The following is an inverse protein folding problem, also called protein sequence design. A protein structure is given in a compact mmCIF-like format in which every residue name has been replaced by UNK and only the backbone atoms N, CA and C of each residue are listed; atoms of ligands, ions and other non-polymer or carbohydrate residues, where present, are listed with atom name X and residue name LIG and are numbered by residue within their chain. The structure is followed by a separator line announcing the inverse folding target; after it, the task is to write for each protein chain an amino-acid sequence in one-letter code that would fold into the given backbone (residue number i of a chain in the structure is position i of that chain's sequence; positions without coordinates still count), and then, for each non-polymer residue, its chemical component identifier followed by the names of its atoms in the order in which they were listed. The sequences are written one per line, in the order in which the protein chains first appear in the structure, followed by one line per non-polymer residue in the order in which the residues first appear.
data_IF_621394252417
#
_entry.id   IF_621394252417
#
_cell.length_a   1.000
_cell.length_b   1.000
_cell.length_c   1.000
_cell.angle_alpha   90.00
_cell.angle_beta   90.00
_cell.angle_gamma   90.00
#
_symmetry.space_group_name_H-M   'P 1'
#
loop_
_entity.id
_entity.type
_entity.pdbx_description
1 polymer ?
#
# COMPACT_ATOMS: atom_id res chain seq x y z
N UNK A 1 -18.97 15.72 18.29
CA UNK A 1 -18.85 14.59 17.02
C UNK A 1 -19.16 16.36 16.04
N UNK A 2 -19.73 17.20 16.30
CA UNK A 2 -20.93 18.02 15.36
C UNK A 2 -19.66 19.65 15.02
N UNK A 3 -18.49 19.79 16.75
CA UNK A 3 -17.44 20.20 16.09
C UNK A 3 -16.20 19.84 15.38
N UNK A 4 -15.93 18.79 15.83
CA UNK A 4 -14.98 17.78 14.82
C UNK A 4 -14.74 17.80 13.46
N UNK A 5 -16.26 17.41 13.01
CA UNK A 5 -17.09 17.51 11.64
C UNK A 5 -17.05 18.72 10.87
N UNK A 6 -16.89 19.93 11.58
CA UNK A 6 -17.03 20.91 11.06
C UNK A 6 -15.15 21.50 11.12
N UNK A 7 -14.74 20.96 11.59
CA UNK A 7 -13.06 21.30 11.66
C UNK A 7 -12.57 20.33 10.63
N UNK A 8 -12.61 19.23 10.40
CA UNK A 8 -12.21 18.47 9.35
C UNK A 8 -13.24 18.34 7.96
N UNK A 9 -14.06 19.78 7.90
CA UNK A 9 -14.91 19.75 6.70
C UNK A 9 -13.61 20.55 5.31
N UNK A 10 -13.53 20.07 4.06
CA UNK A 10 -12.52 20.49 2.92
C UNK A 10 -13.29 20.65 2.13
N UNK A 11 -14.80 20.73 2.21
CA UNK A 11 -16.07 20.73 0.88
C UNK A 11 -16.48 22.34 0.66
N UNK A 12 -15.84 22.90 1.84
CA UNK A 12 -16.61 25.01 1.98
C UNK A 12 -15.11 25.99 1.59
N UNK A 13 -15.32 27.02 1.10
CA UNK A 13 -14.43 27.84 0.97
C UNK A 13 -13.75 28.44 2.29
N UNK A 14 -12.95 29.03 2.99
CA UNK A 14 -12.74 29.26 3.99
C UNK A 14 -12.81 31.03 4.45
N UNK A 15 -13.55 31.64 5.24
CA UNK A 15 -13.22 33.00 4.99
C UNK A 15 -12.06 33.55 5.59
N UNK A 16 -11.86 34.44 4.04
CA UNK A 16 -10.56 35.38 4.32
C UNK A 16 -11.35 36.98 5.16
N UNK A 17 -9.75 37.68 6.07
CA UNK A 17 -10.14 38.68 5.78
C UNK A 17 -9.24 40.16 5.67
N UNK A 18 -9.80 40.48 4.81
CA UNK A 18 -9.76 41.71 3.84
C UNK A 18 -10.53 42.83 4.13
N UNK A 19 -9.79 44.15 3.89
CA UNK A 19 -10.49 45.50 3.92
C UNK A 19 -11.44 45.36 3.31
N UNK A 20 -11.88 46.24 3.23
CA UNK A 20 -13.23 47.08 2.81
C UNK A 20 -13.44 47.65 1.41
N UNK A 21 -11.85 48.39 1.21
CA UNK A 21 -12.05 49.33 -0.21
C UNK A 21 -10.47 48.23 -0.27
N UNK A 22 -10.36 47.59 -1.47
CA UNK A 22 -9.83 46.73 -2.17
C UNK A 22 -8.64 47.40 -2.95
N UNK A 23 -7.49 46.97 -3.19
CA UNK A 23 -6.59 47.78 -3.50
C UNK A 23 -5.47 46.76 -4.59
N UNK A 24 -4.78 47.25 -5.08
CA UNK A 24 -3.83 45.97 -6.10
C UNK A 24 -3.04 45.20 -4.77
N UNK A 25 -2.31 45.88 -4.43
CA UNK A 25 -1.65 44.97 -3.30
C UNK A 25 -2.64 44.14 -2.58
N UNK A 26 -3.70 44.30 -2.04
CA UNK A 26 -4.69 43.56 -1.55
C UNK A 26 -4.81 42.16 -2.34
N UNK A 27 -4.58 42.35 -3.51
CA UNK A 27 -4.56 40.22 -3.98
C UNK A 27 -3.42 39.93 -3.85
N UNK A 28 -2.21 40.37 -3.79
CA UNK A 28 -1.10 39.52 -3.25
C UNK A 28 -1.41 38.60 -1.90
N UNK A 29 -1.49 39.60 -1.00
CA UNK A 29 -1.89 39.56 0.65
C UNK A 29 -3.22 38.97 0.49
N UNK A 30 -3.88 38.16 -0.26
CA UNK A 30 -5.47 37.51 -0.39
C UNK A 30 -4.55 36.00 -0.98
N UNK A 31 -4.14 35.80 -2.04
CA UNK A 31 -2.94 35.06 -2.34
C UNK A 31 -2.47 34.11 -1.15
N UNK A 32 -1.84 34.82 -1.08
CA UNK A 32 -0.78 34.52 0.76
C UNK A 32 -1.33 34.37 1.73
N UNK A 33 -2.41 34.55 2.43
CA UNK A 33 -3.34 34.59 3.07
C UNK A 33 -4.23 32.69 2.90
N UNK A 34 -4.63 32.47 1.67
CA UNK A 34 -5.06 31.51 0.89
C UNK A 34 -4.23 30.29 0.84
N UNK A 35 -3.04 30.92 0.60
CA UNK A 35 -1.89 29.70 0.50
C UNK A 35 -2.15 29.08 1.51
N UNK A 36 -1.74 29.56 3.05
CA UNK A 36 -1.64 29.56 4.07
C UNK A 36 -2.90 28.48 4.86
N UNK A 37 -4.31 28.99 4.00
CA UNK A 37 -5.03 28.00 4.75
C UNK A 37 -5.37 26.77 3.90
N UNK A 38 -4.85 26.56 2.82
CA UNK A 38 -4.77 26.18 1.64
C UNK A 38 -3.96 24.87 2.06
N UNK A 39 -2.60 25.03 3.09
CA UNK A 39 -1.60 24.00 3.60
C UNK A 39 -2.56 23.35 4.79
N UNK A 40 -3.20 24.13 5.38
CA UNK A 40 -3.92 23.76 6.73
C UNK A 40 -5.23 22.50 5.92
N UNK A 41 -6.07 22.76 4.47
CA UNK A 41 -7.13 22.02 3.98
C UNK A 41 -6.72 20.77 3.58
N UNK A 42 -5.22 20.75 3.06
CA UNK A 42 -4.66 19.59 2.02
C UNK A 42 -4.53 18.63 3.32
N UNK A 43 -4.21 19.12 4.64
CA UNK A 43 -4.22 17.89 5.70
C UNK A 43 -5.45 17.15 6.54
N UNK A 44 -6.41 18.33 6.01
CA UNK A 44 -7.80 17.56 6.92
C UNK A 44 -8.14 16.20 6.33
N UNK A 45 -8.04 16.24 4.93
CA UNK A 45 -8.53 13.99 4.79
C UNK A 45 -7.88 13.36 5.64
N UNK A 46 -6.73 13.38 5.97
CA UNK A 46 -5.89 13.00 7.14
C UNK A 46 -6.65 12.53 8.31
N UNK A 47 -7.12 13.59 9.18
CA UNK A 47 -7.89 13.64 10.34
C UNK A 47 -9.21 13.20 9.86
N UNK A 48 -9.99 13.30 8.60
CA UNK A 48 -11.12 12.75 8.50
C UNK A 48 -11.27 11.60 8.08
N UNK A 49 -10.07 10.96 7.30
CA UNK A 49 -9.99 9.56 7.03
C UNK A 49 -9.86 8.67 8.89
N UNK A 50 -9.29 9.03 9.08
CA UNK A 50 -9.11 8.66 10.67
C UNK A 50 -10.29 8.51 11.59
N UNK A 51 -11.22 9.85 11.43
CA UNK A 51 -12.49 10.20 12.15
C UNK A 51 -13.65 9.60 11.73
N UNK A 52 -13.56 8.85 10.09
CA UNK A 52 -14.62 8.36 9.40
C UNK A 52 -14.12 6.86 9.37
N UNK A 53 -12.94 6.30 9.54
CA UNK A 53 -13.04 4.69 9.59
C UNK A 53 -13.80 4.11 9.92
N UNK A 54 -14.12 3.09 9.03
CA UNK A 54 -14.84 2.35 8.85
C UNK A 54 -16.60 2.62 10.07
N UNK A 55 -16.66 3.31 9.36
CA UNK A 55 -18.14 3.86 9.43
C UNK A 55 -19.69 3.72 8.81
N UNK A 56 -18.84 3.75 7.60
CA UNK A 56 -20.26 3.07 6.48
C UNK A 56 -19.67 1.83 5.47
N UNK A 57 -21.43 1.41 5.75
CA UNK A 57 -21.57 0.01 4.63
C UNK A 57 -21.77 0.39 3.70
N UNK A 58 -21.13 0.36 2.45
CA UNK A 58 -21.99 0.62 1.19
C UNK A 58 -22.40 -0.42 0.31
N UNK A 59 -23.63 -0.81 -0.09
CA UNK A 59 -24.21 -0.94 -1.22
C UNK A 59 -23.27 -0.90 -2.54
N UNK A 60 -23.10 -2.49 -2.78
CA UNK A 60 -22.33 -2.74 -3.85
C UNK A 60 -23.29 -1.87 -5.53
N UNK A 61 -23.94 -1.49 -5.29
CA UNK A 61 -25.06 -0.69 -6.26
C UNK A 61 -24.76 0.78 -6.78
N UNK A 62 -23.99 1.33 -5.62
CA UNK A 62 -24.10 2.77 -5.61
C UNK A 62 -22.65 3.22 -5.47
N UNK A 63 -22.78 4.65 -6.13
CA UNK A 63 -21.10 5.07 -6.68
C UNK A 63 -20.52 5.72 -5.41
N UNK A 64 -19.34 5.62 -5.14
CA UNK A 64 -19.07 5.56 -4.00
C UNK A 64 -18.45 7.52 -4.08
N UNK A 65 -19.23 8.57 -3.35
CA UNK A 65 -19.59 9.90 -3.14
C UNK A 65 -17.92 10.48 -2.64
N UNK A 66 -17.29 11.32 -3.25
CA UNK A 66 -16.23 11.92 -2.53
C UNK A 66 -16.39 13.23 -2.02
N UNK A 67 -16.20 13.67 -0.90
CA UNK A 67 -16.29 14.84 -0.96
C UNK A 67 -15.22 15.83 -1.55
N UNK A 68 -15.44 17.09 -1.94
CA UNK A 68 -15.00 18.07 -2.60
C UNK A 68 -13.77 18.42 -1.86
N UNK A 69 -12.92 18.49 -2.24
CA UNK A 69 -11.51 19.39 -1.90
C UNK A 69 -11.17 21.26 -2.31
N UNK A 70 -11.83 22.26 -1.54
CA UNK A 70 -11.78 23.33 -1.83
C UNK A 70 -11.04 24.00 -1.19
N UNK A 71 -9.77 24.49 -2.17
CA UNK A 71 -8.77 25.32 -2.22
C UNK A 71 -9.29 26.82 -2.45
N UNK A 72 -10.29 27.57 -1.69
CA UNK A 72 -10.64 28.36 -2.04
C UNK A 72 -11.43 29.31 -1.14
N UNK A 73 -11.03 30.84 -0.75
CA UNK A 73 -11.69 31.62 0.11
C UNK A 73 -12.98 32.18 -0.39
N UNK A 74 -13.88 32.55 1.18
CA UNK A 74 -14.70 33.52 0.63
C UNK A 74 -14.33 35.01 1.56
N UNK A 75 -14.80 35.96 0.68
CA UNK A 75 -14.66 36.92 1.72
C UNK A 75 -16.05 37.62 2.14
N UNK A 76 -16.08 37.84 3.39
CA UNK A 76 -17.55 38.27 3.87
C UNK A 76 -17.77 39.37 3.90
N UNK A 77 -16.70 40.56 3.55
CA UNK A 77 -16.66 42.16 3.35
C UNK A 77 -16.78 42.31 1.37
N UNK A 78 -16.83 41.66 1.31
CA UNK A 78 -17.57 41.53 -0.28
C UNK A 78 -18.49 40.51 -0.52
N UNK A 79 -19.70 40.45 -0.25
CA UNK A 79 -20.61 40.25 -0.45
C UNK A 79 -20.54 38.54 -0.73
N UNK A 80 -19.74 38.17 0.29
CA UNK A 80 -19.02 36.49 0.25
C UNK A 80 -18.74 36.22 -0.63
N UNK A 81 -18.26 37.00 -2.05
CA UNK A 81 -17.60 36.75 -3.16
C UNK A 81 -15.80 35.39 -2.89
N UNK A 82 -15.74 34.93 -4.18
CA UNK A 82 -15.58 33.38 -3.87
C UNK A 82 -14.17 33.89 -4.38
N UNK A 83 -12.69 33.39 -4.01
CA UNK A 83 -11.22 33.98 -4.18
C UNK A 83 -10.71 32.76 -4.32
N UNK A 84 -10.46 31.52 -5.81
CA UNK A 84 -9.93 30.55 -5.65
C UNK A 84 -8.35 31.12 -6.08
N UNK A 85 -7.42 30.34 -5.13
CA UNK A 85 -6.17 29.98 -5.10
C UNK A 85 -5.40 29.81 -6.64
N UNK A 86 -4.80 30.26 -6.91
CA UNK A 86 -4.01 30.43 -8.41
C UNK A 86 -2.75 29.13 -8.28
N UNK A 87 -3.44 28.43 -9.36
CA UNK A 87 -2.68 27.50 -9.12
C UNK A 87 -1.32 26.95 -10.27
N UNK A 88 -1.04 28.25 -10.93
CA UNK A 88 -0.22 28.59 -12.17
C UNK A 88 1.14 28.24 -11.35
N UNK A 89 1.60 28.29 -10.52
CA UNK A 89 2.43 27.84 -9.60
C UNK A 89 2.83 26.46 -9.85
N UNK A 90 3.86 25.81 -10.45
CA UNK A 90 4.21 24.08 -10.27
C UNK A 90 3.74 23.38 -9.06
N UNK A 91 4.39 23.92 -7.94
CA UNK A 91 4.34 23.68 -6.60
C UNK A 91 2.90 23.38 -5.90
N UNK A 92 1.94 24.62 -6.35
CA UNK A 92 0.79 24.55 -5.64
C UNK A 92 0.03 23.43 -6.54
N UNK A 93 0.18 23.03 -7.82
CA UNK A 93 -0.68 22.40 -8.59
C UNK A 93 -0.61 20.80 -7.98
N UNK A 94 0.82 20.53 -7.57
CA UNK A 94 1.18 18.87 -7.11
C UNK A 94 1.20 18.77 -5.62
N UNK A 95 0.41 19.89 -4.77
CA UNK A 95 0.11 20.06 -3.80
C UNK A 95 -1.34 20.14 -3.69
N UNK A 96 -2.03 20.51 -4.58
CA UNK A 96 -3.29 20.09 -4.73
C UNK A 96 -3.82 18.59 -5.02
N UNK A 97 -2.97 18.31 -5.95
CA UNK A 97 -3.00 16.63 -6.37
C UNK A 97 -2.42 15.07 -5.62
N UNK A 98 -1.99 16.17 -4.83
CA UNK A 98 -1.42 14.87 -3.40
C UNK A 98 -2.81 15.24 -2.32
N UNK A 99 -3.29 16.21 -2.06
CA UNK A 99 -4.53 16.55 -1.50
C UNK A 99 -5.52 15.78 -2.10
N UNK A 100 -5.65 15.57 -2.86
CA UNK A 100 -7.13 14.74 -3.68
C UNK A 100 -6.67 13.46 -3.40
N UNK A 101 -5.02 13.08 -3.91
CA UNK A 101 -4.95 11.52 -3.09
C UNK A 101 -5.77 11.68 -1.88
N UNK A 102 -5.34 11.64 -0.98
CA UNK A 102 -5.38 11.93 0.48
C UNK A 102 -7.15 11.81 0.60
N UNK A 103 -7.59 12.61 -0.14
CA UNK A 103 -8.98 12.91 0.04
C UNK A 103 -9.68 11.50 -0.74
N UNK A 104 -9.04 11.07 -1.38
CA UNK A 104 -9.78 9.46 -2.11
C UNK A 104 -9.68 8.43 -0.88
N UNK A 105 -8.09 8.34 0.07
CA UNK A 105 -7.37 7.76 0.68
C UNK A 105 -8.81 7.53 2.28
N UNK A 106 -9.33 8.36 2.25
CA UNK A 106 -10.22 8.92 3.31
C UNK A 106 -11.22 8.57 3.02
N UNK A 107 -11.97 8.72 1.53
CA UNK A 107 -12.79 8.33 1.70
C UNK A 107 -13.35 6.91 1.46
N UNK A 108 -12.53 6.07 0.87
CA UNK A 108 -12.30 4.77 1.09
C UNK A 108 -12.35 4.02 2.77
N UNK A 109 -11.27 4.67 3.30
CA UNK A 109 -10.98 4.32 4.71
C UNK A 109 -12.31 4.43 5.27
N UNK A 110 -13.33 5.21 4.76
CA UNK A 110 -14.59 5.31 5.57
C UNK A 110 -15.67 3.83 5.14
N UNK A 111 -15.34 3.54 4.62
CA UNK A 111 -15.81 2.28 4.34
C UNK A 111 -15.60 0.82 5.21
N UNK A 112 -16.43 0.35 5.77
CA UNK A 112 -16.39 -0.65 6.45
C UNK A 112 -15.21 -1.95 6.40
N UNK A 113 -14.57 -2.56 6.57
CA UNK A 113 -14.14 -4.07 5.93
C UNK A 113 -15.38 -5.06 5.44
N UNK A 114 -14.86 -5.89 4.74
CA UNK A 114 -16.23 -6.71 3.96
C UNK A 114 -15.15 -8.06 5.27
N UNK A 115 -15.61 -7.64 6.48
CA UNK A 115 -15.15 -9.04 7.52
C UNK A 115 -15.86 -10.09 6.98
N UNK A 116 -15.02 -11.08 6.33
CA UNK A 116 -15.27 -12.44 7.45
C UNK A 116 -14.36 -12.36 8.73
N UNK A 117 -14.97 -12.13 9.66
CA UNK A 117 -14.18 -11.62 10.73
C UNK A 117 -13.50 -13.03 11.38
N UNK A 118 -12.17 -12.74 12.00
CA UNK A 118 -11.63 -14.34 13.14
C UNK A 118 -13.03 -14.76 13.71
N UNK A 119 -13.85 -13.59 14.05
CA UNK A 119 -14.98 -14.86 14.78
C UNK A 119 -16.01 -15.34 13.95
N UNK A 120 -16.19 -15.44 12.85
CA UNK A 120 -16.56 -16.39 11.75
C UNK A 120 -15.78 -17.68 11.79
N UNK A 121 -14.13 -17.07 12.21
CA UNK A 121 -13.24 -18.75 12.34
C UNK A 121 -14.12 -19.54 13.90
N UNK A 122 -13.72 -18.09 14.76
CA UNK A 122 -14.35 -18.92 15.90
C UNK A 122 -15.56 -19.39 16.16
N UNK A 123 -16.88 -19.24 15.49
CA UNK A 123 -17.60 -19.45 15.34
C UNK A 123 -18.08 -20.85 14.21
N UNK A 124 -16.93 -20.69 13.31
CA UNK A 124 -16.74 -22.71 12.35
C UNK A 124 -16.08 -23.16 13.61
N UNK A 125 -15.03 -22.96 14.36
CA UNK A 125 -14.51 -23.78 15.31
C UNK A 125 -15.49 -24.14 16.72
N UNK A 126 -16.22 -23.28 17.26
CA UNK A 126 -16.71 -23.25 18.44
C UNK A 126 -18.62 -24.01 17.73
N UNK A 127 -18.72 -24.43 15.68
CA UNK A 127 -19.51 -24.77 15.61
C UNK A 127 -18.80 -26.46 15.14
N UNK A 128 -17.85 -26.47 14.96
CA UNK A 128 -16.86 -27.74 15.09
C UNK A 128 -16.99 -28.41 16.01
N UNK A 129 -17.07 -27.66 17.77
CA UNK A 129 -16.78 -28.04 19.01
C UNK A 129 -18.07 -28.34 19.52
N UNK A 130 -19.16 -28.19 18.70
CA UNK A 130 -20.84 -28.44 19.00
C UNK A 130 -21.28 -29.59 18.57
N UNK A 131 -20.07 -29.99 17.03
CA UNK A 131 -21.27 -31.50 16.77
C UNK A 131 -20.43 -32.75 17.39
N UNK A 132 -20.26 -32.42 19.08
CA UNK A 132 -19.76 -33.77 20.32
C UNK A 132 -20.89 -34.01 21.26
N UNK A 133 -21.29 -32.73 21.37
CA UNK A 133 -22.84 -32.68 22.95
C UNK A 133 -23.70 -32.57 22.71
N UNK A 134 -24.85 -33.27 21.95
CA UNK A 134 -26.23 -32.71 22.36
C UNK A 134 -26.77 -33.99 22.17
N UNK A 135 -27.22 -35.72 23.01
CA UNK A 135 -28.10 -36.72 22.93
C UNK A 135 -29.85 -36.25 23.39
N UNK A 136 -30.05 -35.86 21.93
CA UNK A 136 -32.13 -35.88 21.75
C UNK A 136 -31.94 -36.06 20.57
N UNK A 137 -33.03 -36.86 20.00
CA UNK A 137 -32.88 -37.21 18.40
C UNK A 137 -34.15 -36.25 17.95
N UNK A 138 -35.18 -35.32 18.59
CA UNK A 138 -36.00 -34.58 17.91
C UNK A 138 -35.71 -32.89 17.36
N UNK A 139 -34.87 -32.78 17.76
CA UNK A 139 -34.30 -31.32 17.30
C UNK A 139 -32.69 -31.42 16.47
N UNK A 140 -32.47 -32.76 16.50
CA UNK A 140 -31.37 -33.00 15.23
C UNK A 140 -31.85 -33.41 14.17
N UNK A 141 -33.15 -33.41 13.49
CA UNK A 141 -33.70 -33.21 12.22
C UNK A 141 -34.04 -31.86 11.91
N UNK A 142 -34.23 -30.87 12.52
CA UNK A 142 -34.28 -29.59 11.96
C UNK A 142 -33.44 -28.95 11.68
N UNK A 143 -32.45 -29.13 12.68
CA UNK A 143 -30.68 -29.06 12.49
C UNK A 143 -30.25 -28.89 11.56
N UNK A 144 -30.25 -31.03 11.10
CA UNK A 144 -29.61 -31.28 9.67
C UNK A 144 -29.98 -30.89 8.44
N UNK A 145 -31.61 -30.02 8.68
CA UNK A 145 -31.79 -29.58 7.66
C UNK A 145 -31.71 -28.17 7.11
N UNK A 146 -31.47 -27.62 7.96
CA UNK A 146 -31.70 -26.70 8.15
C UNK A 146 -29.94 -25.67 8.29
N UNK A 147 -29.01 -26.93 8.79
CA UNK A 147 -27.78 -26.37 8.95
C UNK A 147 -26.85 -26.36 6.98
N UNK A 148 -27.10 -27.13 6.11
CA UNK A 148 -26.13 -26.89 4.94
C UNK A 148 -26.41 -26.21 4.33
N UNK A 149 -27.81 -25.75 4.52
CA UNK A 149 -28.63 -24.63 3.56
C UNK A 149 -28.14 -22.80 4.39
N UNK A 150 -27.85 -23.15 5.14
CA UNK A 150 -27.83 -22.09 6.07
C UNK A 150 -26.06 -21.41 5.70
N UNK A 151 -25.35 -22.49 5.95
CA UNK A 151 -24.06 -22.52 5.32
C UNK A 151 -23.97 -22.33 4.08
N UNK A 152 -24.66 -22.91 3.42
CA UNK A 152 -24.53 -22.68 2.03
C UNK A 152 -25.03 -20.84 1.41
N UNK A 153 -26.09 -20.70 2.28
CA UNK A 153 -26.42 -19.23 2.16
C UNK A 153 -25.56 -18.84 2.30
N UNK A 154 -24.76 -18.36 3.58
CA UNK A 154 -23.57 -17.68 4.55
C UNK A 154 -22.78 -17.69 2.99
N UNK A 155 -22.01 -19.04 2.82
CA UNK A 155 -21.20 -18.82 1.69
C UNK A 155 -21.44 -18.08 0.62
N UNK A 156 -22.76 -18.23 -0.24
CA UNK A 156 -23.20 -17.88 -1.31
C UNK A 156 -23.21 -16.17 -0.58
N UNK A 157 -23.79 -16.04 0.51
CA UNK A 157 -23.76 -14.41 0.59
C UNK A 157 -22.38 -13.94 0.76
N UNK A 158 -21.12 -14.50 1.24
CA UNK A 158 -19.95 -14.16 1.65
C UNK A 158 -19.28 -14.08 0.00
N UNK A 159 -19.27 -15.40 -1.02
CA UNK A 159 -19.30 -15.22 -2.34
C UNK A 159 -19.63 -14.56 -3.12
N UNK A 160 -20.78 -13.59 -3.38
CA UNK A 160 -21.29 -12.86 -3.98
C UNK A 160 -20.95 -11.47 -3.37
N UNK A 161 -20.69 -11.45 -2.42
CA UNK A 161 -19.93 -9.90 -1.83
C UNK A 161 -19.15 -10.01 -2.61
N UNK A 162 -17.70 -10.94 -2.78
CA UNK A 162 -15.69 -11.13 -3.03
C UNK A 162 -16.54 -10.54 -4.50
N UNK A 163 -17.21 -11.70 -5.16
CA UNK A 163 -17.63 -11.34 -6.59
C UNK A 163 -18.32 -9.74 -6.82
N UNK A 164 -19.27 -9.34 -5.67
CA UNK A 164 -19.92 -7.80 -6.53
C UNK A 164 -18.76 -6.70 -5.77
N UNK A 165 -17.98 -6.70 -5.03
CA UNK A 165 -16.76 -6.14 -4.98
C UNK A 165 -15.62 -5.91 -6.13
N UNK A 166 -15.10 -6.81 -6.71
CA UNK A 166 -14.55 -7.18 -8.13
C UNK A 166 -14.81 -6.08 -8.86
N UNK A 167 -16.03 -6.51 -9.46
CA UNK A 167 -16.86 -5.82 -10.10
C UNK A 167 -17.34 -4.31 -10.25
N UNK A 168 -17.15 -4.06 -9.09
CA UNK A 168 -17.68 -2.34 -8.49
C UNK A 168 -16.75 -1.80 -8.89
N UNK A 169 -15.49 -2.23 -7.89
CA UNK A 169 -13.99 -1.55 -8.40
C UNK A 169 -13.61 -1.40 -9.79
N UNK A 170 -14.56 -2.41 -10.71
CA UNK A 170 -13.63 -2.04 -12.21
C UNK A 170 -14.91 -1.34 -12.59
N UNK A 171 -16.18 -1.28 -11.83
CA UNK A 171 -17.14 -0.41 -12.61
C UNK A 171 -17.13 1.30 -12.04
N UNK A 172 -16.35 1.38 -11.29
CA UNK A 172 -15.68 2.80 -10.27
C UNK A 172 -14.43 3.39 -11.16
N UNK A 173 -14.03 2.32 -11.48
CA UNK A 173 -12.73 2.22 -12.38
C UNK A 173 -12.96 3.81 -13.47
N UNK A 174 -11.92 4.81 -13.49
CA UNK A 174 -12.46 6.29 -14.45
C UNK A 174 -11.77 5.62 -15.54
N UNK A 175 -12.33 6.38 -16.54
CA UNK A 175 -12.08 6.61 -17.88
C UNK A 175 -10.24 7.13 -18.02
N UNK A 176 -9.96 8.09 -16.86
CA UNK A 176 -8.90 8.83 -17.49
C UNK A 176 -8.16 8.82 -16.01
N UNK A 177 -7.43 8.24 -15.67
CA UNK A 177 -6.49 7.93 -14.15
C UNK A 177 -6.49 9.38 -13.27
N UNK A 178 -6.89 8.80 -12.21
CA UNK A 178 -6.95 10.93 -11.43
C UNK A 178 -6.42 10.11 -9.62
N UNK A 179 -6.03 11.24 -9.30
CA UNK A 179 -5.44 11.27 -7.83
C UNK A 179 -6.73 10.39 -6.79
N UNK A 180 -7.62 11.13 -6.73
CA UNK A 180 -9.14 10.37 -6.15
C UNK A 180 -8.73 8.92 -6.14
N UNK A 181 -8.64 8.35 -7.29
CA UNK A 181 -8.96 7.10 -7.18
C UNK A 181 -7.92 6.28 -7.33
N UNK A 182 -6.78 6.67 -7.19
CA UNK A 182 -5.27 6.11 -6.74
C UNK A 182 -5.78 5.78 -5.67
N UNK A 183 -5.66 6.90 -4.74
CA UNK A 183 -6.48 7.10 -2.74
C UNK A 183 -7.12 6.18 -2.64
N UNK A 184 -8.68 5.81 -2.76
CA UNK A 184 -8.87 4.59 -3.33
C UNK A 184 -8.50 3.66 -3.09
N UNK A 185 -7.78 3.19 -4.38
CA UNK A 185 -7.21 1.65 -4.20
C UNK A 185 -6.28 1.57 -2.60
N UNK A 186 -5.52 2.66 -2.89
CA UNK A 186 -4.53 2.64 -1.30
C UNK A 186 -5.88 1.95 0.08
N UNK A 187 -6.52 2.79 0.11
CA UNK A 187 -7.70 2.92 1.04
C UNK A 187 -8.25 1.26 0.90
N UNK A 188 -8.70 0.49 -0.36
CA UNK A 188 -8.98 -0.87 -0.39
C UNK A 188 -7.98 -1.72 0.23
N UNK A 189 -6.82 -1.44 -0.38
CA UNK A 189 -5.66 -2.56 0.01
C UNK A 189 -5.07 -2.20 1.54
N UNK A 190 -5.58 -0.88 2.38
CA UNK A 190 -5.76 -1.04 3.88
C UNK A 190 -6.70 -1.73 4.25
N UNK A 191 -8.13 -1.85 3.90
CA UNK A 191 -8.97 -2.63 3.98
C UNK A 191 -8.79 -4.01 3.90
N UNK A 192 -8.16 -4.56 2.99
CA UNK A 192 -7.89 -5.95 2.61
C UNK A 192 -8.71 -6.12 1.20
N UNK A 193 -9.40 -5.50 0.83
CA UNK A 193 -10.69 -4.94 -0.41
C UNK A 193 -9.57 -5.46 -2.01
N UNK A 194 -8.73 -5.71 -1.92
CA UNK A 194 -7.77 -5.70 -3.49
C UNK A 194 -7.30 -7.03 -3.50
N UNK A 195 -7.66 -7.99 -2.37
CA UNK A 195 -7.68 -9.52 -2.44
C UNK A 195 -8.34 -10.10 -3.57
N UNK A 196 -9.79 -9.75 -4.08
CA UNK A 196 -10.29 -9.98 -5.20
C UNK A 196 -10.11 -9.76 -6.29
N UNK A 197 -9.32 -9.05 -6.53
CA UNK A 197 -8.56 -8.48 -7.79
C UNK A 197 -7.38 -9.24 -8.50
N UNK A 198 -7.25 -9.97 -9.39
CA UNK A 198 -6.99 -10.70 -10.34
C UNK A 198 -5.46 -9.84 -10.60
N UNK A 199 -4.34 -10.65 -10.53
CA UNK A 199 -3.37 -9.80 -11.44
C UNK A 199 -3.87 -9.35 -12.86
N UNK A 200 -4.64 -9.88 -13.95
CA UNK A 200 -5.13 -9.11 -15.15
C UNK A 200 -5.73 -7.63 -14.46
N UNK A 201 -6.25 -7.84 -13.76
CA UNK A 201 -7.12 -6.38 -13.25
C UNK A 201 -6.06 -5.06 -12.57
N UNK A 202 -5.09 -6.14 -11.85
CA UNK A 202 -4.07 -5.03 -11.37
C UNK A 202 -2.92 -4.41 -12.58
N UNK A 203 -2.76 -5.56 -13.82
CA UNK A 203 -1.87 -4.67 -15.01
C UNK A 203 -2.89 -3.84 -15.66
N UNK A 204 -4.01 -3.87 -16.12
CA UNK A 204 -4.78 -2.61 -16.61
C UNK A 204 -4.62 -1.50 -15.97
N UNK A 205 -4.75 -1.36 -14.41
CA UNK A 205 -4.12 -0.51 -13.85
C UNK A 205 -2.43 0.24 -13.71
N UNK A 206 -1.66 -0.69 -14.09
CA UNK A 206 -0.20 -0.53 -14.52
C UNK A 206 -0.21 0.18 -15.59
N UNK A 207 -0.88 -0.58 -16.55
CA UNK A 207 -0.78 -0.07 -18.02
C UNK A 207 -1.40 1.48 -18.45
N UNK A 208 -1.75 1.97 -17.33
CA UNK A 208 -2.04 3.54 -17.37
C UNK A 208 -1.04 4.23 -17.68
N UNK A 209 0.27 3.99 -17.04
CA UNK A 209 1.07 4.53 -16.88
C UNK A 209 1.54 6.05 -15.81
N UNK A 210 0.26 5.97 -14.90
CA UNK A 210 -0.28 7.07 -13.81
C UNK A 210 0.39 6.84 -12.34
N UNK A 211 2.00 7.24 -12.31
CA UNK A 211 2.32 6.95 -11.56
C UNK A 211 1.76 6.92 -10.37
N UNK A 212 1.23 7.88 -9.66
CA UNK A 212 0.34 7.88 -8.28
C UNK A 212 -0.75 6.47 -8.11
N UNK A 213 -1.48 6.01 -9.33
CA UNK A 213 -1.96 5.10 -10.17
C UNK A 213 -1.39 3.43 -9.27
N UNK A 214 -0.38 3.33 -9.79
CA UNK A 214 0.84 2.79 -9.61
C UNK A 214 1.17 2.80 -8.10
N UNK A 215 1.33 3.69 -7.46
CA UNK A 215 2.07 3.65 -6.08
C UNK A 215 0.48 3.08 -5.32
N UNK A 216 -0.48 3.57 -5.58
CA UNK A 216 -1.94 3.21 -4.66
C UNK A 216 -2.02 2.33 -4.95
N UNK A 217 -2.00 1.25 -6.11
CA UNK A 217 -1.88 -0.10 -5.98
C UNK A 217 -0.89 -0.86 -5.59
N UNK A 218 0.06 -0.78 -5.79
CA UNK A 218 1.43 -1.75 -5.42
C UNK A 218 1.13 -2.02 -4.04
N UNK A 219 1.35 -0.69 -2.99
CA UNK A 219 1.31 -0.43 -2.20
C UNK A 219 -0.30 -0.99 -1.08
N UNK A 220 -1.20 -0.86 -1.80
CA UNK A 220 -2.57 -1.58 -1.46
C UNK A 220 -2.41 -2.68 -1.59
N UNK A 221 -2.13 -3.45 -2.70
CA UNK A 221 -1.72 -5.05 -2.57
C UNK A 221 -1.02 -5.61 -2.09
N UNK A 222 -0.36 -4.79 -1.52
CA UNK A 222 1.22 -5.56 -0.67
C UNK A 222 0.10 -5.50 1.11
N UNK A 223 -0.47 -4.53 0.91
CA UNK A 223 -0.81 -3.93 2.82
C UNK A 223 -2.10 -5.74 2.72
N UNK A 224 -3.10 -5.24 1.18
CA UNK A 224 -3.60 -6.00 1.90
C UNK A 224 -2.98 -7.60 1.43
N UNK A 225 -1.87 -8.29 0.86
CA UNK A 225 -1.22 -9.57 1.20
C UNK A 225 -0.44 -9.47 2.52
N UNK A 226 -0.41 -8.56 3.16
CA UNK A 226 0.44 -8.87 4.32
C UNK A 226 0.79 -9.88 4.79
N UNK A 227 2.48 -10.29 4.77
CA UNK A 227 3.03 -11.49 5.61
C UNK A 227 2.56 -12.67 4.57
N UNK A 228 1.79 -12.87 3.23
CA UNK A 228 1.88 -13.86 3.28
C UNK A 228 2.57 -14.25 1.91
N UNK A 229 3.63 -13.40 1.59
CA UNK A 229 4.62 -13.66 0.35
C UNK A 229 4.02 -14.32 -0.36
N UNK A 230 3.32 -13.47 -1.01
CA UNK A 230 1.91 -13.89 -2.46
C UNK A 230 3.55 -13.84 -3.39
N UNK A 231 3.84 -15.13 -4.37
CA UNK A 231 4.72 -14.69 -5.23
C UNK A 231 4.41 -14.09 -6.72
N UNK A 232 3.20 -13.93 -7.24
CA UNK A 232 2.57 -13.11 -8.18
C UNK A 232 2.55 -11.63 -7.93
N UNK A 233 2.25 -11.02 -6.26
CA UNK A 233 2.47 -9.88 -5.84
C UNK A 233 3.87 -9.49 -5.75
N UNK A 234 5.02 -10.69 -5.19
CA UNK A 234 6.52 -10.54 -4.93
C UNK A 234 6.95 -9.86 -6.25
N UNK A 235 6.55 -10.89 -7.38
CA UNK A 235 7.23 -10.18 -8.67
C UNK A 235 6.68 -9.07 -9.18
N UNK A 236 5.42 -8.73 -8.88
CA UNK A 236 5.03 -7.31 -9.34
C UNK A 236 5.64 -6.45 -8.94
N UNK A 237 6.03 -6.53 -7.37
CA UNK A 237 6.58 -5.40 -6.72
C UNK A 237 8.48 -4.92 -6.82
N UNK A 238 8.87 -6.92 -6.98
CA UNK A 238 10.26 -6.75 -7.43
C UNK A 238 10.61 -5.61 -8.95
N UNK A 239 9.47 -6.03 -9.65
CA UNK A 239 9.67 -5.22 -10.77
C UNK A 239 9.52 -3.85 -11.37
N UNK A 240 9.71 -3.40 -9.74
CA UNK A 240 9.61 -1.79 -9.50
C UNK A 240 10.53 -1.34 -8.83
N UNK A 241 11.76 -2.17 -8.21
CA UNK A 241 12.92 -1.90 -7.80
C UNK A 241 14.04 -1.82 -8.47
N UNK A 242 14.45 -0.40 -8.63
CA UNK A 242 15.81 -0.07 -9.46
C UNK A 242 17.18 -1.43 -9.76
N UNK A 243 17.13 -2.25 -8.96
CA UNK A 243 17.90 -3.10 -9.11
C UNK A 243 17.96 -4.23 -9.68
N UNK A 244 18.25 -4.28 -11.22
CA UNK A 244 18.92 -5.40 -11.93
C UNK A 244 19.22 -4.69 -13.36
N UNK A 245 20.60 -4.27 -13.24
CA UNK A 245 20.91 -4.59 -14.44
C UNK A 245 22.06 -5.84 -13.38
N UNK A 246 22.60 -6.74 -14.65
CA UNK A 246 23.61 -7.85 -13.96
C UNK A 246 25.15 -7.11 -13.89
N UNK A 247 25.76 -6.20 -13.93
CA UNK A 247 26.28 -6.24 -13.70
C UNK A 247 27.51 -5.80 -12.07
N UNK A 248 26.33 -5.96 -11.25
CA UNK A 248 27.69 -5.37 -9.94
C UNK A 248 27.49 -6.90 -9.01
N UNK A 249 26.97 -7.67 -9.25
CA UNK A 249 27.31 -8.95 -8.69
C UNK A 249 29.07 -8.73 -8.54
N UNK A 250 29.70 -8.58 -6.82
CA UNK A 250 30.85 -8.45 -6.40
C UNK A 250 31.04 -10.67 -6.00
N UNK A 251 31.69 -11.09 -6.96
CA UNK A 251 32.12 -12.61 -6.77
C UNK A 251 31.80 -12.74 -5.49
N UNK A 252 30.57 -13.05 -4.63
CA UNK A 252 30.67 -14.49 -3.06
C UNK A 252 31.27 -15.18 -3.61
N UNK A 253 32.73 -15.58 -3.50
CA UNK A 253 32.75 -17.11 -3.36
C UNK A 253 31.61 -17.81 -2.15
N UNK A 254 31.55 -18.89 -2.85
CA UNK A 254 30.89 -19.55 -1.93
C UNK A 254 31.75 -20.51 -1.23
N UNK A 255 32.09 -20.07 0.41
CA UNK A 255 32.83 -21.05 1.08
C UNK A 255 32.44 -22.70 0.75
N UNK A 256 33.47 -23.53 0.62
CA UNK A 256 33.04 -24.77 0.01
C UNK A 256 32.42 -26.37 1.10
N UNK A 257 31.82 -25.36 1.74
CA UNK A 257 31.56 -26.45 2.80
C UNK A 257 29.80 -26.77 2.86
N UNK A 258 29.19 -26.88 1.43
CA UNK A 258 28.19 -27.66 1.35
C UNK A 258 28.23 -28.36 0.32
N UNK A 259 29.48 -29.51 -0.03
CA UNK A 259 29.33 -30.86 -0.03
C UNK A 259 29.44 -32.13 1.08
N UNK A 260 29.46 -31.59 2.23
CA UNK A 260 28.84 -32.50 2.98
C UNK A 260 28.25 -32.59 4.07
N UNK A 261 26.67 -32.63 3.61
CA UNK A 261 25.58 -33.29 4.03
C UNK A 261 24.64 -33.85 3.56
N UNK A 262 25.24 -35.12 2.90
CA UNK A 262 24.31 -36.50 2.65
C UNK A 262 24.66 -37.47 3.38
N UNK A 263 23.87 -37.46 4.53
CA UNK A 263 23.18 -38.62 5.65
C UNK A 263 22.10 -37.70 6.58
N UNK A 264 20.99 -38.11 6.55
CA UNK A 264 19.86 -38.00 7.66
C UNK A 264 19.38 -36.83 8.92
N UNK A 265 18.34 -36.35 8.53
CA UNK A 265 17.50 -35.64 9.52
C UNK A 265 15.96 -35.41 9.03
N UNK A 266 15.50 -35.98 9.84
CA UNK A 266 13.73 -35.75 9.05
C UNK A 266 12.58 -34.58 8.76
N UNK A 267 11.54 -34.79 8.04
CA UNK A 267 11.25 -33.78 7.01
C UNK A 267 10.23 -32.44 8.00
N UNK A 268 10.05 -31.72 7.96
CA UNK A 268 8.42 -30.86 7.74
C UNK A 268 8.33 -29.85 6.61
N UNK A 269 7.15 -29.41 6.19
CA UNK A 269 7.52 -29.51 4.54
C UNK A 269 7.27 -27.71 4.49
N UNK A 270 7.02 -27.37 2.56
CA UNK A 270 6.93 -26.28 2.32
C UNK A 270 7.91 -25.69 1.97
N UNK A 271 8.82 -25.99 0.84
CA UNK A 271 10.21 -25.17 0.03
C UNK A 271 8.77 -24.73 -0.87
N UNK A 272 9.16 -23.71 -0.66
CA UNK A 272 8.37 -22.69 -2.33
C UNK A 272 10.21 -22.73 -2.80
N UNK A 273 10.02 -23.22 -4.18
CA UNK A 273 11.21 -23.16 -5.02
C UNK A 273 11.81 -21.81 -4.98
N UNK A 274 13.28 -21.72 -5.06
CA UNK A 274 14.26 -20.51 -5.45
C UNK A 274 13.31 -19.88 -6.50
N UNK A 275 12.79 -18.87 -6.75
CA UNK A 275 12.87 -18.15 -7.89
C UNK A 275 14.36 -17.68 -8.82
N UNK A 276 14.48 -18.99 -9.06
CA UNK A 276 15.57 -18.73 -10.16
C UNK A 276 15.00 -17.91 -11.48
N UNK A 277 15.03 -16.48 -11.86
CA UNK A 277 15.30 -16.82 -13.43
C UNK A 277 15.52 -17.06 -14.23
N UNK A 278 14.89 -18.63 -14.53
CA UNK A 278 16.06 -19.17 -15.32
C UNK A 278 15.12 -18.97 -16.38
N UNK A 279 15.43 -18.79 -17.84
CA UNK A 279 15.47 -18.44 -18.91
C UNK A 279 14.88 -19.86 -19.84
N UNK A 280 13.57 -20.33 -19.16
CA UNK A 280 13.35 -21.29 -20.41
C UNK A 280 12.31 -20.47 -21.34
N UNK A 281 13.12 -20.16 -21.98
CA UNK A 281 12.40 -19.93 -23.52
C UNK A 281 12.52 -21.36 -24.55
N UNK A 282 11.95 -21.98 -23.82
CA UNK A 282 10.60 -23.52 -24.93
C UNK A 282 9.93 -22.79 -26.26
N UNK A 283 10.60 -23.11 -26.97
CA UNK A 283 9.59 -22.61 -28.27
C UNK A 283 8.34 -23.31 -28.51
N UNK A 284 7.34 -22.50 -28.51
CA UNK A 284 5.80 -22.27 -28.81
C UNK A 284 5.13 -21.23 -29.29
N UNK A 285 4.92 -21.66 -30.64
CA UNK A 285 4.17 -20.40 -31.35
C UNK A 285 3.00 -19.51 -30.94
N UNK A 286 3.09 -18.92 -30.94
CA UNK A 286 1.42 -18.28 -30.62
C UNK A 286 1.52 -16.54 -30.58
N UNK A 287 0.83 -15.71 -31.64
CA UNK A 287 1.21 -14.54 -31.45
C UNK A 287 0.52 -13.74 -30.48
N UNK A 288 1.54 -12.87 -29.51
CA UNK A 288 1.54 -12.16 -28.30
C UNK A 288 2.35 -11.07 -28.19
N UNK A 289 1.79 -9.67 -28.49
CA UNK A 289 3.05 -9.05 -28.58
C UNK A 289 3.83 -8.83 -27.72
N UNK A 290 4.87 -8.72 -28.26
CA UNK A 290 6.56 -9.02 -27.45
C UNK A 290 6.21 -7.29 -26.91
N UNK A 291 6.43 -7.08 -25.91
CA UNK A 291 6.72 -6.16 -24.99
C UNK A 291 8.30 -5.89 -24.94
N UNK A 292 8.52 -4.78 -25.96
CA UNK A 292 9.92 -4.45 -25.85
C UNK A 292 10.41 -3.39 -25.08
N UNK A 293 11.42 -3.36 -24.39
CA UNK A 293 12.00 -2.48 -23.31
C UNK A 293 12.42 -1.44 -24.53
N UNK A 294 12.13 -0.29 -24.13
CA UNK A 294 12.68 0.76 -24.19
C UNK A 294 12.69 2.00 -22.80
N UNK A 295 14.30 2.22 -22.35
CA UNK A 295 14.80 2.95 -21.43
C UNK A 295 13.92 4.22 -21.28
N UNK A 296 13.14 4.55 -21.76
CA UNK A 296 12.53 5.58 -22.43
C UNK A 296 11.04 6.17 -21.28
N UNK A 297 10.84 5.13 -20.87
CA UNK A 297 8.95 4.84 -19.90
C UNK A 297 9.39 5.49 -18.78
N UNK A 298 9.27 6.86 -18.49
CA UNK A 298 9.56 7.45 -17.70
C UNK A 298 8.51 7.16 -16.20
N UNK A 299 7.26 6.52 -16.20
CA UNK A 299 6.42 5.86 -15.29
C UNK A 299 6.82 5.14 -14.89
N UNK A 300 7.47 3.94 -14.78
CA UNK A 300 8.25 2.78 -14.06
C UNK A 300 9.60 3.58 -13.61
N UNK A 301 9.72 5.15 -13.85
CA UNK A 301 10.88 5.89 -13.18
C UNK A 301 10.46 6.57 -11.98
N UNK A 302 9.86 6.60 -11.78
CA UNK A 302 9.07 7.30 -10.79
C UNK A 302 8.97 6.98 -9.71
N UNK A 303 10.32 7.93 -8.45
CA UNK A 303 10.49 7.57 -7.08
C UNK A 303 9.97 6.80 -6.33
N UNK A 304 8.82 7.71 -6.81
CA UNK A 304 7.93 7.88 -5.68
C UNK A 304 6.91 6.13 -5.96
N UNK A 305 6.48 5.58 -6.67
CA UNK A 305 6.10 4.03 -7.27
C UNK A 305 6.87 3.16 -7.15
N UNK A 306 8.94 2.96 -6.91
CA UNK A 306 9.91 2.54 -6.64
C UNK A 306 9.80 2.82 -4.65
N UNK A 307 9.19 3.77 -3.95
CA UNK A 307 9.75 3.52 -3.06
C UNK A 307 8.33 2.99 -2.22
N UNK A 308 7.93 2.84 -2.79
CA UNK A 308 6.07 2.17 -2.75
C UNK A 308 6.19 0.62 -2.58
N UNK A 309 6.73 0.44 -3.72
CA UNK A 309 6.75 -1.11 -4.08
C UNK A 309 8.47 -1.85 -3.07
N UNK A 310 9.40 -1.07 -3.00
CA UNK A 310 10.05 -1.21 -1.75
C UNK A 310 9.18 -1.40 -0.06
N UNK A 311 8.68 -0.45 -0.16
CA UNK A 311 7.67 -0.91 1.52
C UNK A 311 6.77 -2.06 1.04
N UNK A 312 6.06 -1.58 -0.06
CA UNK A 312 5.11 -3.41 0.00
C UNK A 312 5.99 -4.78 0.00
N UNK A 313 7.45 -4.45 -0.57
CA UNK A 313 7.86 -5.56 0.07
C UNK A 313 8.08 -5.90 1.24
N UNK A 314 8.49 -5.06 1.74
CA UNK A 314 8.47 -5.18 3.45
C UNK A 314 6.80 -5.78 4.05
N UNK A 315 6.11 -4.98 3.78
CA UNK A 315 4.83 -5.48 4.11
C UNK A 315 4.43 -6.71 3.77
N UNK A 316 5.07 -7.26 2.47
CA UNK A 316 4.20 -8.69 1.91
C UNK A 316 5.45 -9.80 2.70
N UNK A 317 6.70 -9.45 2.89
CA UNK A 317 7.90 -10.63 3.86
C UNK A 317 7.80 -9.98 5.21
N UNK A 318 6.83 -9.23 5.65
CA UNK A 318 6.60 -9.16 7.26
C UNK A 318 6.49 -10.10 8.25
N UNK A 319 7.89 -10.39 9.11
CA UNK A 319 8.01 -11.08 10.17
C UNK A 319 8.57 -12.68 8.94
N UNK A 320 8.71 -12.38 8.21
CA UNK A 320 9.18 -13.78 7.77
C UNK A 320 10.44 -14.32 7.62
N UNK A 321 11.56 -12.53 8.11
CA UNK A 321 12.95 -13.13 8.02
C UNK A 321 13.70 -13.34 6.79
N UNK A 322 13.21 -13.36 5.61
CA UNK A 322 13.40 -14.03 4.15
C UNK A 322 14.77 -13.11 4.15
N UNK A 323 15.58 -14.56 4.21
CA UNK A 323 17.24 -13.71 3.89
C UNK A 323 17.85 -12.87 2.50
N UNK A 324 17.34 -13.27 1.26
CA UNK A 324 17.12 -12.79 0.16
C UNK A 324 16.79 -11.40 0.24
N UNK A 325 15.44 -11.30 0.92
CA UNK A 325 14.74 -10.04 0.56
C UNK A 325 15.29 -8.97 1.70
N UNK A 326 15.97 -9.22 2.98
CA UNK A 326 16.70 -8.83 3.35
C UNK A 326 17.75 -8.02 2.97
N UNK A 327 18.46 -9.09 2.26
CA UNK A 327 20.02 -9.08 1.82
C UNK A 327 19.20 -7.42 0.67
N UNK A 328 18.49 -7.86 -0.24
CA UNK A 328 18.42 -7.01 -1.26
C UNK A 328 17.59 -5.51 -1.00
N UNK A 329 17.16 -5.56 0.07
CA UNK A 329 16.39 -3.84 1.01
C UNK A 329 17.97 -3.53 1.40
N UNK A 330 19.01 -4.64 2.43
CA UNK A 330 19.96 -3.60 2.94
C UNK A 330 20.75 -2.84 1.85
N UNK A 331 21.18 -3.52 0.15
CA UNK A 331 21.62 -2.68 -0.72
C UNK A 331 20.67 -1.47 -1.06
N UNK A 332 19.55 -1.18 -1.27
CA UNK A 332 18.85 -0.16 -1.15
C UNK A 332 18.83 0.73 -0.33
N UNK A 333 19.02 0.83 0.58
CA UNK A 333 19.25 2.02 1.70
C UNK A 333 20.34 2.48 1.08
N UNK A 334 21.66 1.58 0.74
CA UNK A 334 22.97 2.21 0.51
C UNK A 334 23.26 2.63 -1.07
N UNK A 335 21.52 2.61 -1.94
CA UNK A 335 21.81 3.27 -3.43
C UNK A 335 22.10 4.14 -3.48
N UNK A 336 23.50 4.13 -4.47
CA UNK A 336 24.26 5.47 -5.39
C UNK A 336 23.23 6.23 -6.18
N UNK A 337 23.40 7.77 -5.90
CA UNK A 337 22.35 8.73 -6.79
C UNK A 337 22.42 8.36 -8.23
N UNK A 338 21.57 7.99 -9.02
CA UNK A 338 22.00 7.52 -10.47
C UNK A 338 21.55 9.29 -11.26
N UNK A 339 21.28 10.67 -9.73
CA UNK A 339 21.33 11.72 -10.28
C UNK A 339 19.62 12.10 -10.04
N UNK A 340 19.36 11.63 -9.05
CA UNK A 340 17.85 11.85 -8.12
C UNK A 340 18.27 12.87 -7.63
N UNK A 341 16.87 13.71 -7.37
CA UNK A 341 16.79 14.40 -6.31
C UNK A 341 17.13 14.01 -4.76
N UNK A 342 17.71 14.88 -3.76
CA UNK A 342 18.45 14.60 -2.33
C UNK A 342 16.96 14.00 -1.68
N UNK A 343 15.53 14.93 -1.56
CA UNK A 343 14.86 14.64 -1.06
C UNK A 343 14.23 12.91 -1.05
N UNK A 344 14.28 13.48 -1.98
CA UNK A 344 13.74 12.04 -3.17
C UNK A 344 13.92 10.72 -2.65
N UNK A 345 15.37 10.68 -2.55
CA UNK A 345 16.44 9.68 -2.24
C UNK A 345 16.85 9.40 -0.88
N UNK A 346 16.12 10.66 0.09
CA UNK A 346 15.95 9.97 1.43
C UNK A 346 14.92 9.40 1.45
N UNK A 347 13.53 9.69 0.98
CA UNK A 347 12.34 8.90 0.97
C UNK A 347 12.63 7.54 0.70
N UNK A 348 13.19 7.28 -0.27
CA UNK A 348 13.35 6.22 -0.88
C UNK A 348 14.39 4.86 0.25
N UNK A 349 15.49 6.01 0.91
CA UNK A 349 16.14 4.89 1.68
C UNK A 349 15.41 5.11 3.18
N UNK A 350 14.89 5.84 3.30
CA UNK A 350 13.83 5.48 4.56
C UNK A 350 12.37 4.16 4.33
N UNK A 351 12.23 4.67 3.29
CA UNK A 351 11.27 3.10 2.76
C UNK A 351 11.85 2.24 3.17
N UNK A 352 13.26 1.97 2.04
CA UNK A 352 13.87 0.50 2.49
C UNK A 352 14.01 0.10 3.67
N UNK A 353 14.88 1.29 4.51
CA UNK A 353 14.88 0.91 5.96
C UNK A 353 14.15 0.56 6.67
N UNK A 354 12.81 0.81 6.55
CA UNK A 354 11.25 0.63 7.06
C UNK A 354 10.84 -0.47 7.01
N UNK A 355 10.93 -1.22 5.18
CA UNK A 355 10.67 -2.27 4.72
C UNK A 355 11.44 -3.60 5.60
N UNK A 356 12.53 -2.85 5.65
CA UNK A 356 13.51 -4.62 5.96
C UNK A 356 13.46 -4.41 7.51
N UNK A 357 12.93 -3.23 8.06
CA UNK A 357 12.64 -3.67 9.70
C UNK A 357 11.35 -4.18 9.53
N UNK A 358 10.16 -4.04 8.75
CA UNK A 358 9.04 -5.23 8.91
C UNK A 358 9.35 -6.32 8.15
N UNK A 359 10.25 -6.93 7.39
CA UNK A 359 10.60 -8.06 7.24
C UNK A 359 10.99 -9.05 8.67
N UNK A 360 12.53 -7.92 9.01
CA UNK A 360 13.31 -8.56 10.22
C UNK A 360 12.07 -8.14 11.39
N UNK A 361 10.79 -8.27 11.44
CA UNK A 361 10.19 -7.59 12.70
C UNK A 361 9.48 -8.81 13.61
N UNK A 362 10.23 -8.91 15.07
CA UNK A 362 9.95 -9.70 15.79
C UNK A 362 10.94 -11.11 15.91
N UNK A 363 12.04 -10.98 15.13
CA UNK A 363 12.96 -11.85 14.92
C UNK A 363 14.56 -11.69 16.01
N UNK A 364 14.23 -10.69 16.31
CA UNK A 364 15.88 -9.87 17.15
C UNK A 364 16.83 -10.17 16.80
N UNK A 365 17.67 -10.74 17.09
CA UNK A 365 19.01 -11.30 17.01
C UNK A 365 19.04 -12.61 15.98
N UNK A 366 17.98 -13.08 15.85
CA UNK A 366 17.63 -14.62 15.48
C UNK A 366 17.69 -14.22 13.79
N UNK A 367 17.04 -13.66 13.45
CA UNK A 367 16.60 -12.72 12.14
C UNK A 367 18.21 -12.58 11.34
N UNK A 368 19.27 -12.01 12.29
CA UNK A 368 20.92 -11.80 11.76
C UNK A 368 21.69 -12.73 11.95
N UNK A 369 21.24 -13.81 12.61
CA UNK A 369 22.36 -14.98 13.08
C UNK A 369 22.85 -16.01 11.81
N UNK A 370 22.67 -15.48 10.46
CA UNK A 370 23.20 -15.68 8.91
C UNK A 370 23.70 -14.76 8.60
N UNK A 371 23.91 -13.88 8.49
CA UNK A 371 24.38 -12.52 8.46
C UNK A 371 25.32 -11.69 9.11
N UNK A 372 26.65 -11.81 9.43
CA UNK A 372 27.80 -11.09 10.74
C UNK A 372 27.86 -10.10 9.94
N UNK A 373 27.81 -9.51 8.68
CA UNK A 373 28.01 -8.18 7.90
C UNK A 373 27.03 -7.42 8.17
N UNK A 374 25.63 -7.81 8.20
CA UNK A 374 24.24 -7.17 8.36
C UNK A 374 24.41 -5.79 9.25
N UNK A 375 24.29 -6.50 10.29
CA UNK A 375 24.46 -5.47 11.33
C UNK A 375 25.54 -4.33 11.54
N UNK A 376 26.53 -4.58 10.55
CA UNK A 376 27.86 -3.94 10.38
C UNK A 376 27.22 -2.66 9.52
N UNK A 377 26.83 -3.35 8.27
CA UNK A 377 26.52 -2.41 7.10
C UNK A 377 25.33 -1.36 7.94
N UNK A 378 24.46 -1.69 8.33
CA UNK A 378 23.66 -0.95 9.21
C UNK A 378 24.06 0.41 10.16
N UNK A 379 25.10 -0.05 10.73
CA UNK A 379 25.96 0.63 11.61
C UNK A 379 26.54 1.94 11.05
N UNK A 380 27.28 1.40 9.88
CA UNK A 380 27.54 2.53 8.68
C UNK A 380 27.10 2.95 8.45
N UNK A 381 25.58 2.45 7.48
CA UNK A 381 24.59 3.47 7.71
C UNK A 381 24.32 4.92 8.61
N UNK A 382 24.10 4.46 9.85
CA UNK A 382 23.92 5.36 10.90
C UNK A 382 25.11 6.19 10.88
N UNK A 383 26.10 6.20 10.45
CA UNK A 383 27.28 7.06 10.81
C UNK A 383 28.20 6.69 11.82
N UNK A 384 27.84 5.30 12.59
CA UNK A 384 28.61 5.17 13.92
C UNK A 384 29.77 4.65 13.44
N UNK A 385 31.00 5.48 13.62
CA UNK A 385 32.63 5.43 13.37
C UNK A 385 33.05 4.09 14.61
N UNK A 386 32.26 4.38 15.96
CA UNK A 386 32.87 3.44 16.58
C UNK A 386 32.19 2.65 17.30
N UNK A 387 32.55 1.55 18.23
CA UNK A 387 32.01 0.16 18.88
C UNK A 387 31.71 -1.02 18.93
N UNK A 388 32.76 -1.78 18.22
CA UNK A 388 33.02 -3.02 18.35
C UNK A 388 33.69 -3.61 19.52
N UNK A 389 33.28 -3.31 20.97
CA UNK A 389 33.80 -3.24 21.64
C UNK A 389 32.92 -3.87 23.12
N UNK A 390 31.59 -3.68 22.97
CA UNK A 390 30.80 -4.74 23.89
C UNK A 390 29.93 -5.04 23.38
N UNK A 391 30.30 -6.44 22.89
CA UNK A 391 29.48 -8.06 23.37
C UNK A 391 30.30 -9.01 23.22
N UNK A 392 30.84 -9.32 24.52
CA UNK A 392 30.78 -10.87 25.00
C UNK A 392 31.07 -10.45 26.42
N UNK A 393 30.49 -9.82 27.28
CA UNK A 393 30.14 -10.15 28.84
C UNK A 393 28.90 -9.69 29.17
N UNK A 394 27.99 -10.90 29.53
CA UNK A 394 27.04 -11.01 30.43
C UNK A 394 26.06 -12.49 29.66
#
# INVERSE_FOLDING_TARGET
MACVRRLLCSARPVAIQTPTNPSVSDQDLQQQQLWNFAQRTTALPFGRGAFTLATTYTLLTEVLVFPKLVLAGRLPAQQNATVNLDLSNRSVSEFKSWAEFHNGVAAGLRLAPFQVTQDNKAIIQLHQNLEFTYSTHSFFFLLMYCFPAVKLVLNIVLLLQEKMLRTWIQYNRPSEPNFTHAGLLLAFGLHAHLRVLTMTDAYRYLSQEHDITTLGLLLGLAASHRGTMDPAISKMLYFHVPSRHPSSTPELELPTLLQREGQGAKASPAGVPLVVVEDDMGSGGGGGSRWKWDDTNSSLNCLCGQSAAVMGIGLLYEGSAHALTMKILLGEIGRRSGGDNVLEREGYAVAAGSALGFVALGHGSDAFGFMDTFLDRLFEYIGSKEVYHVRFFS
#
